data_IF_074204293711
#
_entry.id   IF_074204293711
#
_cell.length_a   1.000
_cell.length_b   1.000
_cell.length_c   1.000
_cell.angle_alpha   90.00
_cell.angle_beta   90.00
_cell.angle_gamma   90.00
#
_symmetry.space_group_name_H-M   'P 1'
#
loop_
_entity.id
_entity.type
_entity.pdbx_description
1 polymer ?
#
# COMPACT_ATOMS: atom_id res chain seq x y z
N UNK A 1 0.94 8.35 -13.06
CA UNK A 1 1.40 7.11 -12.75
C UNK A 1 2.21 6.70 -11.72
N UNK A 2 1.78 5.50 -10.91
CA UNK A 2 2.51 5.45 -9.81
C UNK A 2 3.80 5.65 -9.37
N UNK A 3 3.95 6.28 -7.90
CA UNK A 3 5.04 6.74 -7.68
C UNK A 3 5.91 5.24 -7.31
N UNK A 4 5.05 3.98 -6.18
CA UNK A 4 5.93 3.01 -5.98
C UNK A 4 5.61 1.77 -7.26
N UNK A 5 6.41 0.78 -7.25
CA UNK A 5 6.60 -0.57 -7.53
C UNK A 5 6.93 -1.48 -6.86
N UNK A 6 6.42 -2.81 -7.37
CA UNK A 6 6.34 -3.84 -6.95
C UNK A 6 7.90 -4.11 -6.75
N UNK A 7 8.48 -5.13 -5.87
CA UNK A 7 9.60 -4.81 -5.27
C UNK A 7 10.16 -4.15 -4.24
N UNK A 8 9.54 -2.81 -4.09
CA UNK A 8 10.11 -2.13 -3.25
C UNK A 8 9.66 -2.17 -1.74
N UNK A 9 10.69 -1.95 -0.83
CA UNK A 9 10.23 -1.70 0.86
C UNK A 9 9.55 -0.39 1.35
N UNK A 10 8.97 0.04 1.62
CA UNK A 10 8.45 1.18 1.78
C UNK A 10 7.96 1.58 3.84
N UNK A 11 7.96 2.51 4.05
CA UNK A 11 6.98 2.80 5.01
C UNK A 11 5.91 3.89 4.94
N UNK A 12 5.10 2.52 5.35
CA UNK A 12 3.39 3.31 5.22
C UNK A 12 2.47 3.49 6.80
N UNK A 13 1.41 4.30 6.47
CA UNK A 13 0.14 3.81 7.36
C UNK A 13 -0.53 2.72 7.67
N UNK A 14 -0.71 1.91 7.95
CA UNK A 14 -1.71 0.72 7.92
C UNK A 14 -3.17 1.17 8.18
N UNK A 15 -3.36 1.99 8.53
CA UNK A 15 -4.52 2.70 9.35
C UNK A 15 -4.69 4.02 8.94
N UNK A 16 -6.00 4.39 8.81
CA UNK A 16 -5.82 6.14 8.58
C UNK A 16 -5.28 6.33 7.59
N UNK A 17 -5.13 7.39 7.25
CA UNK A 17 -4.43 8.66 6.12
C UNK A 17 -3.18 8.75 6.76
N UNK A 18 -2.22 9.25 5.75
CA UNK A 18 -0.93 10.30 5.64
C UNK A 18 -1.34 10.77 7.26
N UNK A 19 -2.02 11.59 7.28
CA UNK A 19 -1.99 12.37 8.57
C UNK A 19 -2.75 11.94 10.09
N UNK A 20 -2.55 10.56 9.84
CA UNK A 20 -3.07 9.76 11.32
C UNK A 20 -2.59 9.29 12.36
N UNK A 21 -2.36 9.63 13.47
CA UNK A 21 -1.65 9.30 14.66
C UNK A 21 -1.36 7.91 14.73
N UNK A 22 -1.89 7.15 13.89
CA UNK A 22 -1.13 5.56 13.88
C UNK A 22 -0.35 5.46 13.78
N UNK A 23 0.75 4.53 14.28
CA UNK A 23 1.21 3.58 14.20
C UNK A 23 1.69 3.30 12.71
N UNK A 24 2.96 3.61 12.36
CA UNK A 24 4.18 3.37 10.88
C UNK A 24 4.71 1.82 10.76
N UNK A 25 4.27 1.23 9.65
CA UNK A 25 4.64 0.02 9.25
C UNK A 25 5.67 0.21 8.19
N UNK A 26 6.56 -1.03 8.27
CA UNK A 26 8.08 -1.24 7.34
C UNK A 26 6.91 -2.56 6.55
N UNK A 27 7.06 -2.27 5.19
CA UNK A 27 6.56 -3.57 4.38
C UNK A 27 7.11 -3.64 2.79
N UNK A 28 6.72 -4.51 2.06
CA UNK A 28 7.14 -4.75 0.84
C UNK A 28 6.31 -4.75 0.09
N UNK A 29 6.37 -4.01 -1.28
CA UNK A 29 4.94 -3.94 -2.13
C UNK A 29 5.25 -4.95 -2.88
N UNK A 30 4.03 -5.95 -2.76
CA UNK A 30 3.77 -7.28 -3.52
C UNK A 30 3.35 -7.31 -5.11
N UNK A 31 1.95 -6.02 -5.16
CA UNK A 31 1.61 -5.77 -6.28
C UNK A 31 0.99 -4.28 -6.10
N UNK A 32 0.89 -3.57 -7.54
CA UNK A 32 0.46 -2.28 -7.52
C UNK A 32 -1.04 -2.21 -8.54
N UNK A 33 -2.46 -1.92 -8.20
CA UNK A 33 -3.34 -1.80 -9.70
C UNK A 33 -3.54 -0.50 -9.51
N UNK A 34 -3.81 0.02 -10.81
CA UNK A 34 -4.08 1.33 -11.30
C UNK A 34 -5.17 1.41 -12.29
N UNK A 35 -5.95 0.06 -11.91
CA UNK A 35 -7.72 -0.17 -12.53
C UNK A 35 -8.18 -1.07 -11.54
N UNK A 36 -9.31 -1.21 -12.05
CA UNK A 36 -10.55 -2.34 -10.42
C UNK A 36 -10.08 -3.48 -10.46
N UNK A 37 -9.66 -4.19 -9.33
CA UNK A 37 -9.20 -5.30 -9.72
C UNK A 37 -9.28 -6.48 -8.03
N UNK A 38 -8.68 -7.49 -7.60
CA UNK A 38 -8.18 -7.66 -6.29
C UNK A 38 -7.10 -7.96 -5.93
N UNK A 39 -7.13 -7.22 -4.75
CA UNK A 39 -5.57 -7.05 -3.51
C UNK A 39 -6.66 -7.92 -2.19
N UNK A 40 -5.62 -8.77 -1.38
CA UNK A 40 -5.81 -9.08 0.31
C UNK A 40 -7.10 -9.86 0.16
N UNK A 41 -7.20 -10.45 -1.35
CA UNK A 41 -8.72 -11.17 -1.10
C UNK A 41 -9.56 -9.83 -0.93
N UNK A 42 -9.69 -9.02 -1.74
CA UNK A 42 -11.00 -8.07 -1.61
C UNK A 42 -10.85 -7.25 -3.22
N UNK A 43 -11.96 -7.26 -3.88
CA UNK A 43 -12.52 -6.21 -4.92
C UNK A 43 -12.16 -4.92 -4.34
N UNK A 44 -10.98 -4.07 -5.38
CA UNK A 44 -10.95 -2.75 -4.58
C UNK A 44 -10.74 -2.22 -6.44
N UNK A 45 -11.34 -0.85 -5.99
CA UNK A 45 -11.34 0.21 -7.02
C UNK A 45 -10.35 0.52 -6.69
N UNK A 46 -9.19 0.98 -8.29
CA UNK A 46 -8.53 1.65 -7.93
C UNK A 46 -8.26 2.57 -9.84
N UNK A 47 -7.35 3.46 -9.73
CA UNK A 47 -7.42 4.05 -11.43
C UNK A 47 -5.77 4.64 -11.12
N UNK A 48 -5.39 5.40 -12.37
CA UNK A 48 -4.17 5.46 -12.54
C UNK A 48 -4.08 6.91 -11.15
N UNK A 49 -5.05 7.64 -10.57
CA UNK A 49 -5.01 8.31 -10.03
C UNK A 49 -5.04 8.11 -8.84
N UNK A 50 -5.51 6.88 -8.34
CA UNK A 50 -6.03 6.73 -6.88
C UNK A 50 -4.97 5.02 -7.06
N UNK A 51 -4.04 4.65 -7.36
CA UNK A 51 -3.55 3.76 -7.38
C UNK A 51 -3.90 2.61 -5.87
N UNK A 52 -3.81 1.35 -6.29
CA UNK A 52 -3.63 0.77 -4.83
C UNK A 52 -2.54 -0.30 -4.71
N UNK A 53 -1.96 -0.37 -3.35
CA UNK A 53 -0.72 -1.13 -3.12
C UNK A 53 -1.60 -2.02 -1.90
N UNK A 54 -0.73 -3.23 -2.75
CA UNK A 54 -0.83 -4.27 -2.06
C UNK A 54 0.68 -4.53 -0.88
N UNK A 55 0.53 -4.26 0.20
CA UNK A 55 1.89 -4.83 0.98
C UNK A 55 2.31 -5.46 1.98
N UNK A 56 2.98 -6.31 1.70
CA UNK A 56 3.26 -7.55 3.01
C UNK A 56 4.24 -6.30 4.41
N UNK A 57 3.37 -6.47 5.43
CA UNK A 57 4.19 -6.22 6.97
C UNK A 57 5.43 -7.42 7.12
N UNK A 58 6.50 -6.46 7.37
CA UNK A 58 7.23 -7.21 7.75
C UNK A 58 7.87 -7.71 9.26
N UNK A 59 7.04 -6.65 9.76
CA UNK A 59 6.98 -7.57 11.29
C UNK A 59 6.03 -8.62 11.64
N UNK A 60 4.52 -8.85 10.71
CA UNK A 60 3.66 -9.28 10.75
C UNK A 60 3.74 -10.59 9.81
N UNK A 61 4.22 -10.39 8.93
CA UNK A 61 3.59 -11.23 7.58
C UNK A 61 2.11 -11.06 6.65
N UNK A 62 1.67 -10.26 7.39
CA UNK A 62 0.30 -10.15 6.82
C UNK A 62 0.05 -8.70 5.69
N UNK A 63 -0.80 -9.43 4.79
CA UNK A 63 -0.90 -8.34 3.37
C UNK A 63 -2.28 -7.32 3.87
N UNK A 64 -1.76 -6.29 3.27
CA UNK A 64 -2.93 -5.07 3.07
C UNK A 64 -3.27 -4.48 2.53
N UNK A 65 -4.31 -4.04 1.84
CA UNK A 65 -3.93 -2.76 0.34
C UNK A 65 -4.64 -1.54 0.89
N UNK A 66 -3.73 -0.48 0.67
CA UNK A 66 -3.85 0.52 0.97
C UNK A 66 -3.23 1.87 -0.37
N UNK A 67 -4.27 3.38 -0.14
CA UNK A 67 -3.98 4.12 -1.33
C UNK A 67 -2.50 4.72 -0.99
N UNK A 68 -1.73 4.86 -2.63
CA UNK A 68 -0.60 5.64 -2.33
C UNK A 68 -0.22 6.91 -1.17
N UNK A 69 -1.46 7.50 -0.61
CA UNK A 69 -1.16 8.41 0.16
C UNK A 69 -1.09 8.07 1.70
N UNK A 70 -0.72 6.40 1.89
CA UNK A 70 -1.00 6.42 2.81
C UNK A 70 0.71 5.66 3.41
N UNK A 71 1.61 5.60 1.77
CA UNK A 71 2.92 5.63 1.73
C UNK A 71 3.51 6.93 1.96
N UNK A 72 4.60 7.12 2.97
CA UNK A 72 5.18 7.84 3.65
C UNK A 72 6.78 8.09 2.91
N UNK A 73 7.42 7.11 2.92
CA UNK A 73 8.63 7.08 1.66
C UNK A 73 9.39 5.53 1.64
N UNK A 74 10.26 5.55 0.81
CA UNK A 74 10.97 4.36 0.46
C UNK A 74 11.99 4.11 1.56
N UNK A 75 11.93 2.66 2.37
CA UNK A 75 12.29 2.33 3.86
C UNK A 75 14.01 1.83 3.46
#
# INVERSE_FOLDING_TARGET
MPQYRNGQTVRYKPVGGPESRTSESVGFIRSVLTEPGNQAHRNVDASEDQPRYEIENQNTGRVTTIYEKNILDMA
#
